data_IF_646411130537
#
_entry.id   IF_646411130537
#
_cell.length_a   1.000
_cell.length_b   1.000
_cell.length_c   1.000
_cell.angle_alpha   90.00
_cell.angle_beta   90.00
_cell.angle_gamma   90.00
#
_symmetry.space_group_name_H-M   'P 1'
#
loop_
_entity.id
_entity.type
_entity.pdbx_description
1 polymer ?
#
# COMPACT_ATOMS: atom_id res chain seq x y z
N UNK A 1 4.18 2.41 30.49
CA UNK A 1 4.88 3.24 29.65
C UNK A 1 5.02 2.83 28.18
N UNK A 2 4.60 3.77 27.64
CA UNK A 2 4.23 3.95 26.27
C UNK A 2 4.84 3.50 25.12
N UNK A 3 4.53 2.79 24.29
CA UNK A 3 5.33 2.29 22.87
C UNK A 3 5.77 3.40 21.75
N UNK A 4 5.78 4.32 22.51
CA UNK A 4 5.84 5.94 21.30
C UNK A 4 6.91 6.26 22.06
N UNK A 5 7.76 6.29 23.41
CA UNK A 5 9.24 6.67 23.75
C UNK A 5 10.17 6.68 22.52
N UNK A 6 10.44 5.56 21.49
CA UNK A 6 11.35 5.35 20.89
C UNK A 6 11.41 5.80 19.43
N UNK A 7 10.57 6.93 19.22
CA UNK A 7 11.09 7.46 17.90
C UNK A 7 11.72 9.23 18.10
N UNK A 8 12.92 9.04 19.33
CA UNK A 8 13.86 10.55 18.69
C UNK A 8 15.22 9.33 18.26
N UNK A 9 15.32 10.32 16.77
CA UNK A 9 17.05 9.77 16.02
C UNK A 9 16.86 10.47 15.04
N UNK A 10 17.94 11.73 15.60
CA UNK A 10 18.28 13.05 14.03
C UNK A 10 18.35 12.72 12.75
N UNK A 11 18.16 13.94 11.89
CA UNK A 11 18.17 14.39 11.08
C UNK A 11 17.87 15.62 10.30
N UNK A 12 19.18 16.95 10.30
CA UNK A 12 18.45 18.07 9.76
C UNK A 12 18.23 18.65 8.64
N UNK A 13 17.25 18.75 8.31
CA UNK A 13 17.17 19.08 6.75
C UNK A 13 15.39 19.59 6.39
N UNK A 14 14.97 20.78 6.25
CA UNK A 14 14.03 21.57 6.16
C UNK A 14 12.54 21.55 7.00
N UNK A 15 12.17 22.58 7.31
CA UNK A 15 11.19 22.39 8.25
C UNK A 15 9.83 21.81 6.97
N UNK A 16 9.43 20.76 6.71
CA UNK A 16 8.35 19.97 6.38
C UNK A 16 7.27 20.08 7.50
N UNK A 17 6.62 21.64 6.95
CA UNK A 17 5.61 21.53 8.47
C UNK A 17 4.95 19.97 8.33
N UNK A 18 5.06 18.95 8.91
CA UNK A 18 4.92 17.35 9.56
C UNK A 18 3.44 17.74 10.26
N UNK A 19 2.25 17.66 9.40
CA UNK A 19 0.98 18.17 9.95
C UNK A 19 0.85 17.19 10.43
N UNK A 20 0.54 16.79 11.89
CA UNK A 20 -0.19 16.03 12.44
C UNK A 20 -1.26 15.26 11.88
N UNK A 21 -1.19 13.87 12.40
CA UNK A 21 -1.92 12.73 11.97
C UNK A 21 -3.40 13.18 12.82
N UNK A 22 -4.71 13.19 12.01
CA UNK A 22 -5.75 13.29 12.43
C UNK A 22 -5.89 12.49 13.24
N UNK A 23 -7.16 12.60 14.38
CA UNK A 23 -7.39 11.20 15.26
C UNK A 23 -8.08 10.06 14.23
N UNK A 24 -8.31 9.94 13.63
CA UNK A 24 -8.72 8.85 12.88
C UNK A 24 -8.18 8.28 12.05
N UNK A 25 -6.70 8.50 11.84
CA UNK A 25 -5.80 8.25 11.04
C UNK A 25 -4.76 7.36 12.48
N UNK A 26 -4.73 8.21 13.80
CA UNK A 26 -4.04 7.57 14.41
C UNK A 26 -4.68 6.63 14.92
N UNK A 27 -5.93 6.80 15.52
CA UNK A 27 -6.66 5.77 15.81
C UNK A 27 -6.73 4.13 15.20
N UNK A 28 -6.73 4.26 13.60
CA UNK A 28 -6.92 3.33 12.35
C UNK A 28 -5.23 2.77 12.64
N UNK A 29 -4.50 3.84 12.63
CA UNK A 29 -3.29 2.68 12.61
C UNK A 29 -2.61 1.93 13.58
N UNK A 30 -3.25 2.75 14.93
CA UNK A 30 -2.74 1.98 16.07
C UNK A 30 -3.65 0.44 16.38
N UNK A 31 -4.57 0.81 15.26
CA UNK A 31 -5.86 -0.68 15.42
C UNK A 31 -5.55 -1.62 14.66
N UNK A 32 -4.48 -0.96 13.49
CA UNK A 32 -4.36 -1.71 12.57
C UNK A 32 -2.99 -2.71 12.54
N UNK A 33 -1.90 -1.86 13.43
CA UNK A 33 -1.09 -2.52 13.94
C UNK A 33 -0.92 -3.31 15.51
N UNK A 34 -2.27 -3.50 16.34
CA UNK A 34 -2.74 -4.40 16.84
C UNK A 34 -3.25 -5.51 16.39
N UNK A 35 -3.72 -5.23 15.60
CA UNK A 35 -4.50 -6.53 14.39
C UNK A 35 -4.13 -7.49 13.70
N UNK A 36 -3.57 -6.87 12.52
CA UNK A 36 -2.52 -7.33 11.63
C UNK A 36 -1.29 -7.51 11.13
N UNK A 37 -0.63 -6.71 12.28
CA UNK A 37 0.54 -6.98 12.29
C UNK A 37 1.28 -8.36 13.15
N UNK A 38 0.55 -9.53 14.27
CA UNK A 38 0.82 -10.18 14.76
C UNK A 38 0.68 -11.14 13.56
N UNK A 39 -0.51 -11.16 12.33
CA UNK A 39 0.13 -12.51 11.56
C UNK A 39 0.70 -11.69 10.82
N UNK A 40 1.46 -10.69 10.26
CA UNK A 40 2.73 -10.44 9.34
C UNK A 40 3.66 -11.27 10.22
N UNK A 41 4.34 -10.80 11.30
CA UNK A 41 4.98 -10.99 11.88
C UNK A 41 4.91 -12.46 11.89
N UNK A 42 4.11 -13.34 12.14
CA UNK A 42 3.69 -14.88 12.02
C UNK A 42 4.44 -15.76 11.08
N UNK A 43 3.95 -14.68 9.85
CA UNK A 43 4.97 -15.29 8.18
C UNK A 43 6.27 -14.96 8.48
N UNK A 44 6.91 -14.01 9.02
CA UNK A 44 8.48 -14.19 9.45
C UNK A 44 8.48 -12.67 8.56
N UNK A 45 7.28 -11.63 8.47
CA UNK A 45 7.52 -9.96 7.93
C UNK A 45 8.20 -9.42 9.04
N UNK A 46 8.79 -8.59 8.94
CA UNK A 46 9.38 -8.28 9.55
C UNK A 46 9.51 -6.45 9.35
N UNK A 47 9.07 -5.01 10.53
CA UNK A 47 8.60 -3.81 9.99
C UNK A 47 10.09 -3.33 9.38
N UNK A 48 9.46 -2.38 8.39
CA UNK A 48 10.51 -1.41 7.22
C UNK A 48 9.60 -0.11 8.01
N UNK A 49 8.75 0.10 7.72
CA UNK A 49 8.57 1.70 7.30
C UNK A 49 7.23 1.98 8.05
N UNK A 50 6.98 2.65 9.15
CA UNK A 50 5.63 3.20 9.42
C UNK A 50 5.67 4.88 9.15
N UNK A 51 4.57 5.39 8.47
CA UNK A 51 4.24 6.67 8.50
C UNK A 51 2.92 6.95 8.78
N UNK A 52 2.11 7.95 9.25
CA UNK A 52 0.86 8.52 9.65
C UNK A 52 1.15 10.18 9.51
N UNK A 53 0.44 10.40 8.41
CA UNK A 53 0.16 11.71 7.91
C UNK A 53 -1.21 12.01 8.84
N UNK A 54 -1.78 13.27 8.21
CA UNK A 54 -2.99 13.97 8.64
C UNK A 54 -4.19 13.18 7.74
N UNK A 55 -4.03 13.05 6.94
CA UNK A 55 -5.01 12.20 6.06
C UNK A 55 -4.63 10.73 5.33
N UNK A 56 -3.25 10.34 5.88
CA UNK A 56 -3.12 8.72 5.01
C UNK A 56 -2.47 8.51 6.09
N UNK A 57 -2.03 7.33 6.27
CA UNK A 57 -1.20 6.40 7.03
C UNK A 57 -0.53 4.79 5.86
N UNK A 58 0.43 4.80 6.19
CA UNK A 58 1.44 3.94 5.61
C UNK A 58 2.02 2.67 6.44
N UNK A 59 2.00 1.40 6.74
CA UNK A 59 2.78 0.83 7.56
C UNK A 59 3.19 -0.58 6.68
N UNK A 60 4.66 -0.73 6.23
CA UNK A 60 5.26 -1.14 5.76
C UNK A 60 5.96 -2.74 6.52
N UNK A 61 5.90 -4.15 6.12
CA UNK A 61 6.96 -5.37 7.10
C UNK A 61 7.29 -6.06 4.71
N UNK A 62 8.70 -6.31 5.53
CA UNK A 62 9.05 -7.21 4.53
C UNK A 62 9.54 -8.50 4.91
N UNK A 63 9.34 -9.42 4.13
CA UNK A 63 10.36 -10.68 4.21
C UNK A 63 11.05 -10.46 3.18
N UNK A 64 12.12 -11.38 2.92
CA UNK A 64 13.18 -10.92 1.91
C UNK A 64 12.41 -10.08 0.77
N UNK A 65 12.52 -10.22 -0.57
CA UNK A 65 12.22 -9.77 -1.84
C UNK A 65 10.75 -9.13 -1.40
N UNK A 66 9.38 -9.74 -0.79
CA UNK A 66 8.37 -9.62 -0.44
C UNK A 66 7.69 -8.65 0.27
N UNK A 67 6.81 -8.31 0.74
CA UNK A 67 6.37 -6.82 1.22
C UNK A 67 4.70 -7.10 1.50
N UNK A 68 4.62 -6.44 3.08
CA UNK A 68 2.93 -6.42 2.68
C UNK A 68 2.68 -5.20 3.02
N UNK A 69 2.01 -4.01 3.16
CA UNK A 69 1.59 -2.54 3.17
C UNK A 69 0.07 -2.73 3.33
N UNK A 70 -0.12 -1.54 4.65
CA UNK A 70 -1.38 -1.35 4.80
C UNK A 70 -1.38 0.78 4.57
N UNK A 71 -2.13 0.54 3.84
CA UNK A 71 -2.51 1.88 3.28
C UNK A 71 -3.82 2.61 3.31
N UNK A 72 -4.31 3.82 3.98
CA UNK A 72 -4.92 4.15 4.15
C UNK A 72 -4.92 5.77 3.54
N UNK A 73 -6.60 6.33 3.29
CA UNK A 73 -6.61 7.66 2.34
C UNK A 73 -7.69 8.70 3.52
N UNK A 74 -8.01 9.61 3.82
CA UNK A 74 -9.34 9.90 4.42
C UNK A 74 -9.21 11.53 3.97
N UNK A 75 -7.82 11.82 2.66
CA UNK A 75 -8.15 13.12 2.27
C UNK A 75 -9.45 13.77 1.51
N UNK A 76 -10.01 14.57 2.02
CA UNK A 76 -11.34 15.10 1.49
C UNK A 76 -11.74 15.37 -0.17
N UNK A 77 -10.33 15.21 -0.60
CA UNK A 77 -10.68 15.60 -2.00
C UNK A 77 -10.59 13.95 -3.00
N UNK A 78 -10.50 12.92 -2.24
CA UNK A 78 -9.86 11.60 -2.51
C UNK A 78 -11.10 10.82 -2.32
N UNK A 79 -12.44 11.26 -2.16
CA UNK A 79 -13.55 10.66 -1.82
C UNK A 79 -13.98 9.56 -2.87
N UNK A 80 -14.40 8.44 -2.22
CA UNK A 80 -14.19 7.84 -1.06
C UNK A 80 -13.30 7.34 -0.29
N UNK A 81 -13.41 7.29 1.03
CA UNK A 81 -12.10 7.34 2.14
C UNK A 81 -11.60 6.15 1.80
N UNK A 82 -10.89 4.90 1.74
CA UNK A 82 -10.16 3.95 2.08
C UNK A 82 -9.22 3.02 2.44
N UNK A 83 -9.22 2.31 2.65
CA UNK A 83 -8.20 1.32 2.95
C UNK A 83 -7.39 0.39 2.40
N UNK A 84 -6.08 -0.43 2.08
CA UNK A 84 -6.03 -1.79 1.56
C UNK A 84 -5.27 -2.14 2.49
N UNK A 85 -4.89 -3.29 2.62
CA UNK A 85 -3.85 -4.43 2.49
C UNK A 85 -3.06 -4.49 0.99
N UNK A 86 -1.98 -4.49 0.65
CA UNK A 86 -1.52 -4.60 -0.32
C UNK A 86 -0.09 -5.47 -0.37
N UNK A 87 0.19 -6.19 -1.12
CA UNK A 87 0.90 -7.47 -1.21
C UNK A 87 2.03 -7.02 -2.26
N UNK A 88 3.28 -6.70 -1.96
CA UNK A 88 4.33 -6.61 -3.40
C UNK A 88 5.93 -7.36 -3.26
N UNK A 89 6.57 -7.29 -4.34
CA UNK A 89 7.65 -7.95 -4.34
C UNK A 89 8.57 -7.32 -5.22
N UNK A 90 9.74 -6.49 -5.04
CA UNK A 90 10.61 -5.81 -4.81
C UNK A 90 10.93 -4.19 -4.26
N UNK A 91 11.45 -3.31 -4.41
CA UNK A 91 11.71 -1.68 -3.77
C UNK A 91 9.91 -1.71 -3.23
N UNK A 92 10.14 -1.35 -2.00
CA UNK A 92 8.54 -0.92 -1.59
C UNK A 92 8.65 0.96 -1.65
N UNK A 93 9.94 1.51 -1.46
CA UNK A 93 10.31 2.98 -1.77
C UNK A 93 10.58 3.11 -2.40
N UNK A 94 10.72 3.19 -3.61
CA UNK A 94 10.67 3.68 -5.37
C UNK A 94 9.31 3.49 -5.72
N UNK A 95 8.46 4.96 -5.60
CA UNK A 95 7.31 5.37 -6.17
C UNK A 95 7.37 4.69 -7.30
N UNK A 96 8.02 4.39 -8.27
CA UNK A 96 8.24 4.71 -10.07
C UNK A 96 8.13 2.75 -10.08
N UNK A 97 9.02 2.00 -8.71
CA UNK A 97 8.71 0.88 -8.74
C UNK A 97 7.50 -0.18 -8.20
N UNK A 98 6.93 0.19 -6.84
CA UNK A 98 6.38 -0.26 -6.28
C UNK A 98 5.05 -0.09 -6.55
N UNK A 99 4.29 0.55 -7.44
CA UNK A 99 3.23 1.37 -7.97
C UNK A 99 2.89 0.05 -8.94
N UNK A 100 3.81 -0.52 -9.44
CA UNK A 100 4.01 -1.72 -10.76
C UNK A 100 4.34 -2.85 -10.04
N UNK A 101 4.97 -3.23 -8.65
CA UNK A 101 5.31 -4.41 -8.89
C UNK A 101 4.16 -5.08 -7.38
N UNK A 102 3.45 -4.40 -7.21
CA UNK A 102 1.94 -4.71 -6.36
C UNK A 102 0.32 -5.04 -7.05
N UNK A 103 -0.26 -5.64 -5.82
CA UNK A 103 -1.31 -5.78 -5.93
C UNK A 103 -2.50 -5.31 -4.48
N UNK A 104 -3.08 -5.23 -4.83
CA UNK A 104 -4.03 -4.75 -2.86
C UNK A 104 -4.83 -6.23 -2.83
N UNK A 105 -4.97 -7.00 -1.63
CA UNK A 105 -5.80 -7.95 -1.50
C UNK A 105 -6.71 -8.46 -2.06
N UNK A 106 -7.87 -7.12 -1.94
CA UNK A 106 -9.09 -7.77 -2.78
C UNK A 106 -8.81 -8.21 -4.33
N UNK A 107 -7.90 -7.98 -5.25
CA UNK A 107 -7.64 -8.46 -6.42
C UNK A 107 -7.10 -9.85 -6.40
N UNK A 108 -6.94 -10.63 -5.42
CA UNK A 108 -6.81 -11.88 -5.18
C UNK A 108 -7.97 -12.37 -4.64
N UNK A 109 -8.99 -12.29 -3.84
CA UNK A 109 -10.23 -12.10 -3.70
C UNK A 109 -11.24 -12.05 -4.69
N UNK A 110 -11.19 -11.52 -5.80
CA UNK A 110 -11.99 -11.04 -7.18
C UNK A 110 -11.18 -12.48 -8.01
N UNK A 111 -10.03 -12.70 -8.07
CA UNK A 111 -9.27 -13.89 -8.76
C UNK A 111 -9.71 -15.49 -8.46
N UNK A 112 -9.70 -15.74 -7.07
CA UNK A 112 -10.64 -16.56 -6.27
C UNK A 112 -11.88 -17.10 -6.05
N UNK A 113 -12.31 -15.89 -6.44
CA UNK A 113 -13.97 -15.74 -6.27
C UNK A 113 -14.37 -14.71 -7.42
N UNK A 114 -14.50 -14.66 -8.45
CA UNK A 114 -14.84 -14.15 -9.25
C UNK A 114 -16.76 -13.52 -9.42
N UNK A 115 -17.50 -14.27 -8.69
CA UNK A 115 -18.63 -14.20 -8.49
C UNK A 115 -18.96 -13.19 -7.54
N UNK A 116 -18.09 -12.36 -7.02
CA UNK A 116 -18.07 -11.65 -5.40
C UNK A 116 -17.82 -10.25 -6.07
N UNK A 117 -18.82 -8.88 -5.90
CA UNK A 117 -17.67 -7.79 -6.08
C UNK A 117 -17.32 -7.53 -4.87
N UNK A 118 -15.86 -7.11 -5.99
CA UNK A 118 -15.29 -6.96 -4.52
C UNK A 118 -14.43 -5.23 -5.04
N UNK A 119 -13.84 -4.62 -4.04
CA UNK A 119 -13.00 -3.60 -4.00
C UNK A 119 -12.19 -3.02 -2.66
N UNK A 120 -11.42 -1.83 -2.93
CA UNK A 120 -10.67 -1.32 -1.82
C UNK A 120 -11.77 -1.19 -0.66
N UNK A 121 -11.10 -1.48 0.58
CA UNK A 121 -12.26 -1.66 2.29
C UNK A 121 -12.34 0.05 2.44
N UNK A 122 -13.50 0.22 2.59
CA UNK A 122 -14.52 1.60 3.14
C UNK A 122 -13.07 1.76 4.38
N UNK A 123 -13.37 3.37 4.09
CA UNK A 123 -12.91 3.62 5.59
C UNK A 123 -13.85 3.77 6.72
N UNK A 124 -13.22 2.58 7.77
CA UNK A 124 -14.50 2.51 8.69
C UNK A 124 -14.19 4.14 9.36
N UNK A 125 -15.87 3.93 9.61
CA UNK A 125 -16.39 5.33 10.88
C UNK A 125 -16.42 4.85 12.40
N UNK A 126 -15.98 6.06 13.01
CA UNK A 126 -16.20 5.14 14.75
C UNK A 126 -15.62 3.97 15.14
N UNK A 127 -16.47 3.14 15.99
CA UNK A 127 -16.09 1.94 16.40
C UNK A 127 -15.92 0.84 15.57
N UNK A 128 -16.25 1.07 13.86
CA UNK A 128 -16.53 -0.02 13.34
C UNK A 128 -14.72 -0.50 12.64
N UNK A 129 -13.95 0.43 12.88
CA UNK A 129 -12.45 0.10 12.71
C UNK A 129 -11.98 -1.33 13.28
N UNK A 130 -12.24 -1.91 14.51
CA UNK A 130 -11.39 -2.70 14.90
C UNK A 130 -12.28 -4.36 14.00
N UNK A 131 -14.04 -3.77 14.02
CA UNK A 131 -14.14 -4.88 13.19
C UNK A 131 -13.90 -5.00 11.93
N UNK A 132 -14.01 -4.11 10.74
CA UNK A 132 -13.29 -4.12 9.81
C UNK A 132 -11.69 -4.61 9.36
N UNK A 133 -11.19 -4.06 10.25
CA UNK A 133 -9.57 -4.98 10.45
C UNK A 133 -9.63 -6.18 10.82
N UNK A 134 -10.58 -6.88 11.82
CA UNK A 134 -10.34 -8.35 11.96
C UNK A 134 -11.15 -9.14 10.63
N UNK A 135 -12.27 -8.14 9.89
CA UNK A 135 -12.51 -8.98 8.49
C UNK A 135 -11.20 -8.83 7.42
N UNK A 136 -10.24 -8.00 7.47
CA UNK A 136 -9.39 -7.30 6.48
C UNK A 136 -8.14 -8.75 7.09
N UNK A 137 -8.13 -8.91 8.23
CA UNK A 137 -7.12 -9.75 8.67
C UNK A 137 -7.56 -11.30 8.49
N UNK A 138 -8.95 -11.83 8.47
CA UNK A 138 -9.27 -13.10 7.82
C UNK A 138 -9.35 -13.16 6.88
N UNK A 139 -9.90 -12.20 5.89
CA UNK A 139 -9.47 -12.30 4.13
C UNK A 139 -8.09 -12.34 3.72
N UNK A 140 -7.26 -11.61 4.59
CA UNK A 140 -5.45 -11.87 4.45
C UNK A 140 -5.21 -13.19 4.53
N UNK A 141 -5.39 -14.37 5.67
CA UNK A 141 -5.40 -15.52 6.13
C UNK A 141 -6.17 -16.10 4.64
N UNK A 142 -7.36 -15.75 4.02
CA UNK A 142 -8.08 -17.12 3.47
C UNK A 142 -7.45 -16.59 1.78
N UNK A 143 -7.22 -15.27 1.73
CA UNK A 143 -7.17 -15.29 0.06
C UNK A 143 -5.56 -14.72 -0.50
N UNK A 144 -4.98 -14.64 0.69
CA UNK A 144 -3.50 -14.15 0.94
C UNK A 144 -2.32 -15.29 1.32
N UNK A 145 -2.86 -16.35 1.68
CA UNK A 145 -1.90 -17.36 2.17
C UNK A 145 -0.92 -17.77 1.47
N UNK A 146 -1.13 -18.17 0.23
CA UNK A 146 0.15 -18.43 -0.29
C UNK A 146 0.86 -17.85 -0.84
N UNK A 147 0.74 -16.05 -1.01
CA UNK A 147 1.50 -15.53 -0.73
C UNK A 147 2.36 -15.44 -0.05
N UNK A 148 1.64 -15.03 1.33
CA UNK A 148 2.08 -15.17 2.61
C UNK A 148 2.80 -16.28 3.37
N UNK A 149 3.34 -17.55 2.37
CA UNK A 149 4.24 -19.06 2.23
C UNK A 149 5.19 -18.90 1.46
N UNK A 150 4.88 -17.34 0.86
CA UNK A 150 6.23 -17.32 -0.20
C UNK A 150 5.98 -17.81 -2.13
N UNK A 151 4.60 -18.43 -1.85
CA UNK A 151 4.32 -19.40 -3.20
C UNK A 151 3.33 -17.95 -4.19
N UNK A 152 4.47 -17.57 -5.07
CA UNK A 152 4.15 -16.33 -5.52
C UNK A 152 3.32 -16.67 -7.04
N UNK A 153 3.02 -17.42 -7.35
CA UNK A 153 2.40 -17.98 -8.93
C UNK A 153 1.11 -16.83 -9.43
N UNK A 154 0.07 -17.22 -8.49
CA UNK A 154 -0.74 -16.64 -8.46
C UNK A 154 -1.28 -14.61 -8.71
N UNK A 155 0.17 -14.14 -7.28
CA UNK A 155 0.35 -12.99 -7.24
C UNK A 155 0.76 -12.33 -8.66
N UNK A 156 1.93 -12.79 -9.15
CA UNK A 156 2.49 -12.84 -10.41
C UNK A 156 1.38 -12.51 -11.65
N UNK A 157 0.38 -13.75 -11.80
CA UNK A 157 -0.34 -13.60 -12.66
C UNK A 157 -1.39 -12.37 -12.70
N UNK A 158 -2.02 -12.09 -11.44
CA UNK A 158 -3.09 -10.77 -11.14
C UNK A 158 -1.65 -9.90 -11.75
N UNK A 159 -0.56 -9.64 -10.75
CA UNK A 159 -0.06 -8.50 -11.40
C UNK A 159 0.04 -8.64 -12.65
N UNK A 160 0.77 -9.18 -13.00
CA UNK A 160 0.68 -9.25 -14.71
C UNK A 160 -0.99 -8.83 -15.52
N UNK A 161 -2.09 -9.48 -14.95
CA UNK A 161 -2.92 -8.65 -15.61
C UNK A 161 -3.67 -7.22 -15.37
N UNK A 162 -3.13 -7.18 -13.86
CA UNK A 162 -3.74 -4.98 -13.35
C UNK A 162 -2.97 -4.61 -14.51
N UNK A 163 -1.35 -4.94 -14.75
CA UNK A 163 -0.53 -4.14 -15.40
C UNK A 163 -0.53 -3.92 -16.81
N UNK A 164 -1.54 -4.77 -17.48
CA UNK A 164 -1.52 -4.92 -19.43
C UNK A 164 -1.91 -3.50 -19.70
N UNK A 165 -2.95 -3.32 -19.62
CA UNK A 165 -3.53 -2.09 -20.44
C UNK A 165 -2.97 -0.87 -19.32
N UNK A 166 -2.20 -1.04 -18.33
CA UNK A 166 -2.15 0.25 -17.87
C UNK A 166 -0.47 0.81 -18.44
N UNK A 167 -1.07 2.56 -19.19
CA UNK A 167 0.36 3.23 -19.82
C UNK A 167 1.57 3.71 -18.36
N UNK A 168 2.29 3.74 -18.85
CA UNK A 168 3.29 4.06 -17.92
C UNK A 168 3.49 5.92 -18.11
N UNK A 169 3.59 6.40 -16.41
CA UNK A 169 3.10 7.88 -16.26
C UNK A 169 3.78 8.27 -17.23
N UNK A 170 3.26 10.09 -17.62
CA UNK A 170 3.24 10.97 -18.56
C UNK A 170 3.96 12.18 -17.51
N UNK A 171 5.14 12.39 -18.45
CA UNK A 171 5.22 13.71 -18.30
C UNK A 171 4.71 14.65 -19.32
N UNK A 172 4.84 16.04 -18.61
CA UNK A 172 4.85 17.14 -19.62
C UNK A 172 5.96 18.21 -19.50
N UNK A 173 6.45 18.61 -20.46
CA UNK A 173 7.59 19.43 -20.45
C UNK A 173 7.74 20.13 -21.65
N UNK A 174 8.56 21.38 -21.52
CA UNK A 174 8.39 22.37 -22.71
C UNK A 174 9.36 21.80 -23.55
N UNK A 175 9.15 21.97 -24.87
CA UNK A 175 9.87 22.10 -26.32
C UNK A 175 11.11 23.08 -26.20
N UNK A 176 11.58 22.69 -27.06
CA UNK A 176 12.83 23.93 -27.20
C UNK A 176 12.41 25.44 -28.12
N UNK A 177 11.05 25.65 -28.06
CA UNK A 177 10.40 26.50 -28.45
C UNK A 177 8.88 27.24 -27.62
N UNK A 178 9.10 26.32 -26.48
CA UNK A 178 8.36 26.75 -25.25
C UNK A 178 7.15 25.77 -25.50
N UNK A 179 6.82 25.21 -26.26
CA UNK A 179 5.71 24.30 -26.59
C UNK A 179 5.17 22.98 -25.32
N UNK A 180 4.51 23.13 -24.97
CA UNK A 180 4.06 21.80 -23.82
C UNK A 180 4.17 20.09 -24.69
N UNK A 181 5.18 19.47 -24.83
CA UNK A 181 4.76 17.64 -25.14
C UNK A 181 4.78 16.71 -23.83
N UNK A 182 4.41 16.00 -24.05
CA UNK A 182 3.93 14.44 -23.63
C UNK A 182 4.70 13.29 -23.93
N UNK A 183 5.46 13.06 -22.56
CA UNK A 183 6.22 12.18 -23.17
C UNK A 183 6.11 11.28 -22.17
N UNK A 184 6.55 9.50 -22.22
CA UNK A 184 6.99 8.81 -21.16
C UNK A 184 7.52 9.04 -20.14
N UNK A 185 7.77 8.90 -18.85
CA UNK A 185 8.49 8.87 -17.83
C UNK A 185 9.15 7.30 -17.56
N UNK A 186 10.75 7.78 -18.39
CA UNK A 186 11.41 6.41 -18.60
C UNK A 186 11.41 5.42 -17.21
N UNK A 187 11.54 5.55 -16.00
CA UNK A 187 11.84 4.55 -15.31
C UNK A 187 10.39 4.15 -15.25
N UNK A 188 9.05 4.70 -15.38
CA UNK A 188 7.77 3.85 -15.19
C UNK A 188 7.90 2.86 -16.60
N UNK A 189 8.21 3.33 -17.60
CA UNK A 189 8.71 2.56 -19.23
C UNK A 189 9.85 1.17 -18.89
N UNK A 190 10.61 1.49 -17.83
CA UNK A 190 11.35 0.06 -17.55
C UNK A 190 10.49 -0.96 -16.25
N UNK A 191 9.67 -0.08 -15.73
CA UNK A 191 8.83 -1.19 -14.91
C UNK A 191 7.73 -1.74 -15.18
N UNK A 192 7.03 -0.85 -16.36
CA UNK A 192 5.95 -1.95 -17.07
C UNK A 192 6.67 -3.04 -18.11
N UNK A 193 7.97 -3.18 -18.41
CA UNK A 193 8.31 -3.99 -19.26
C UNK A 193 8.97 -5.32 -17.95
N UNK A 194 9.18 -4.74 -16.60
CA UNK A 194 9.51 -5.83 -15.90
C UNK A 194 8.37 -6.58 -15.17
N UNK A 195 7.04 -6.13 -15.15
CA UNK A 195 6.09 -6.47 -14.60
C UNK A 195 4.62 -6.29 -15.10
N UNK A 196 4.49 -6.38 -16.47
CA UNK A 196 3.50 -6.79 -17.33
C UNK A 196 4.13 -7.70 -18.03
#
# INVERSE_FOLDING_TARGET
>A
MGIFDFLKGNNKGKSERTEKPSPEQKLFSEKAMEILIPTFEQFGFHKHRIEIKKHSSTIIYRKDKQYLKISSNTHPRDYPNYYNIVLGEGDSEDFFEYDWNSIALWRLKKEINPELKVSEYEFPKDNGIELSLKNANFELLKYGLTFLNGELELFHKIRKEQNRDREPYKIHSPDNNGNYQTSFEPKSVVQKKKYS
#
